data_IF_969875384508
#
_entry.id   IF_969875384508
#
_cell.length_a   1.000
_cell.length_b   1.000
_cell.length_c   1.000
_cell.angle_alpha   90.00
_cell.angle_beta   90.00
_cell.angle_gamma   90.00
#
_symmetry.space_group_name_H-M   'P 1'
#
loop_
_entity.id
_entity.type
_entity.pdbx_description
1 polymer ?
#
# COMPACT_ATOMS: atom_id res chain seq x y z
N UNK A 1 15.54 -7.91 14.22
CA UNK A 1 14.77 -8.74 13.88
C UNK A 1 15.05 -9.35 12.42
N UNK A 2 15.44 -11.13 12.89
CA UNK A 2 15.61 -12.28 12.23
C UNK A 2 14.81 -12.79 11.12
N UNK A 3 13.33 -12.72 11.38
CA UNK A 3 12.58 -14.12 10.47
C UNK A 3 11.67 -12.46 9.38
N UNK A 4 12.06 -12.06 8.87
CA UNK A 4 11.37 -11.19 7.43
C UNK A 4 10.76 -11.84 6.40
N UNK A 5 9.27 -11.77 6.02
CA UNK A 5 8.55 -12.34 4.78
C UNK A 5 8.39 -11.21 4.14
N UNK A 6 8.67 -11.09 2.74
CA UNK A 6 8.20 -10.17 1.70
C UNK A 6 6.63 -10.61 1.47
N UNK A 7 6.13 -9.44 1.44
CA UNK A 7 4.81 -9.86 0.69
C UNK A 7 4.52 -8.96 -0.49
N UNK A 8 4.34 -9.35 -1.24
CA UNK A 8 3.96 -8.85 -3.03
C UNK A 8 2.86 -9.40 -3.46
N UNK A 9 1.99 -8.43 -3.78
CA UNK A 9 0.68 -8.05 -4.67
C UNK A 9 1.25 -8.17 -6.16
N UNK A 10 0.56 -8.94 -6.91
CA UNK A 10 0.50 -8.88 -8.57
C UNK A 10 -0.78 -9.11 -8.99
N UNK A 11 -0.93 -8.56 -10.34
CA UNK A 11 -2.03 -8.00 -11.34
C UNK A 11 -1.81 -8.04 -12.21
N UNK A 12 -1.71 -8.80 -13.87
CA UNK A 12 -1.35 -8.81 -14.84
C UNK A 12 -0.19 -8.12 -15.31
N UNK A 13 1.29 -8.16 -14.88
CA UNK A 13 2.41 -7.33 -14.76
C UNK A 13 3.33 -8.43 -14.47
N UNK A 14 3.48 -9.58 -15.38
CA UNK A 14 4.41 -10.27 -15.32
C UNK A 14 5.91 -10.16 -15.19
N UNK A 15 6.10 -9.29 -16.21
CA UNK A 15 7.33 -8.39 -16.69
C UNK A 15 7.85 -7.60 -15.12
N UNK A 16 7.60 -7.05 -14.81
CA UNK A 16 7.09 -6.58 -13.54
C UNK A 16 7.63 -6.68 -12.02
N UNK A 17 6.91 -8.01 -11.95
CA UNK A 17 6.86 -9.63 -11.03
C UNK A 17 8.19 -9.39 -10.90
N UNK A 18 8.63 -10.19 -12.56
CA UNK A 18 9.88 -11.04 -11.87
C UNK A 18 11.14 -9.92 -11.78
N UNK A 19 11.56 -8.88 -12.41
CA UNK A 19 12.78 -7.62 -11.54
C UNK A 19 12.06 -7.36 -10.48
N UNK A 20 10.87 -7.54 -9.48
CA UNK A 20 10.80 -7.07 -8.30
C UNK A 20 10.87 -8.54 -7.80
N UNK A 21 10.77 -9.63 -8.12
CA UNK A 21 11.44 -10.83 -7.38
C UNK A 21 12.68 -11.28 -7.27
N UNK A 22 13.61 -10.89 -8.39
CA UNK A 22 14.89 -11.17 -8.43
C UNK A 22 15.38 -9.86 -7.48
N UNK A 23 15.08 -8.80 -7.35
CA UNK A 23 15.69 -7.69 -6.55
C UNK A 23 15.46 -7.84 -4.75
N UNK A 24 14.37 -8.99 -4.69
CA UNK A 24 13.91 -9.45 -3.29
C UNK A 24 15.01 -10.48 -3.10
N UNK A 25 15.29 -11.28 -3.68
CA UNK A 25 15.91 -12.57 -3.93
C UNK A 25 17.57 -11.93 -3.35
N UNK A 26 17.91 -10.75 -4.06
CA UNK A 26 18.84 -10.44 -4.31
C UNK A 26 19.58 -9.59 -3.30
N UNK A 27 18.93 -9.10 -2.07
CA UNK A 27 18.68 -8.47 -0.94
C UNK A 27 19.91 -9.00 0.03
N UNK A 28 20.79 -8.17 0.28
CA UNK A 28 21.98 -8.43 1.36
C UNK A 28 21.18 -9.07 2.64
N UNK A 29 20.59 -8.70 3.44
CA UNK A 29 19.41 -9.20 4.28
C UNK A 29 18.68 -10.02 3.64
N UNK A 30 18.80 -11.38 3.57
CA UNK A 30 17.49 -12.40 3.10
C UNK A 30 16.28 -12.31 4.00
N UNK A 31 15.54 -12.63 2.71
CA UNK A 31 14.21 -12.95 3.63
C UNK A 31 13.64 -14.45 3.77
N UNK A 32 12.89 -14.64 5.07
CA UNK A 32 12.40 -15.56 5.64
C UNK A 32 11.65 -16.72 4.70
N UNK A 33 11.37 -15.77 3.99
CA UNK A 33 9.75 -16.06 3.56
C UNK A 33 9.61 -15.18 2.10
N UNK A 34 9.12 -15.36 0.80
CA UNK A 34 8.37 -14.56 -0.12
C UNK A 34 7.48 -14.80 -0.16
N UNK A 35 5.92 -13.97 0.24
CA UNK A 35 4.61 -14.84 -0.07
C UNK A 35 4.24 -13.40 -1.38
N UNK A 36 4.01 -14.41 -2.31
CA UNK A 36 3.18 -13.67 -3.55
C UNK A 36 1.45 -14.03 -3.69
N UNK A 37 0.73 -12.85 -3.37
CA UNK A 37 -0.39 -12.79 -3.83
C UNK A 37 -0.58 -13.03 -5.22
N UNK A 38 -1.12 -13.51 -6.52
CA UNK A 38 -1.56 -13.88 -7.67
C UNK A 38 -3.15 -13.13 -7.93
N UNK A 39 -3.30 -11.70 -7.93
CA UNK A 39 -4.40 -11.41 -7.91
C UNK A 39 -5.53 -11.79 -9.03
N UNK A 40 -5.62 -12.87 -9.51
CA UNK A 40 -6.32 -13.50 -11.04
C UNK A 40 -5.53 -13.45 -12.13
N UNK A 41 -4.15 -12.88 -12.16
CA UNK A 41 -3.65 -13.24 -13.38
C UNK A 41 -3.62 -13.57 -14.34
N UNK A 42 -3.89 -13.04 -15.58
CA UNK A 42 -4.48 -14.00 -17.18
C UNK A 42 -3.18 -13.64 -18.13
N UNK A 43 -1.62 -13.16 -17.44
CA UNK A 43 -0.59 -12.59 -18.87
C UNK A 43 0.44 -13.81 -18.27
N UNK A 44 -0.14 -14.90 -18.22
CA UNK A 44 1.37 -16.04 -18.20
C UNK A 44 1.90 -15.94 -16.09
N UNK A 45 1.20 -15.23 -15.71
CA UNK A 45 2.11 -14.75 -14.08
C UNK A 45 1.90 -16.18 -13.52
N UNK A 46 0.84 -16.58 -13.00
CA UNK A 46 0.62 -18.12 -12.66
C UNK A 46 1.59 -19.47 -12.95
N UNK A 47 2.08 -19.35 -14.30
CA UNK A 47 3.21 -20.42 -15.03
C UNK A 47 4.23 -19.96 -15.04
N UNK A 48 4.27 -19.14 -14.38
CA UNK A 48 6.09 -18.10 -14.43
C UNK A 48 5.82 -18.74 -12.41
N UNK A 49 5.29 -18.46 -12.07
CA UNK A 49 5.52 -18.61 -10.38
C UNK A 49 5.39 -20.44 -10.07
N UNK A 50 4.68 -20.75 -10.92
CA UNK A 50 4.91 -22.54 -10.84
C UNK A 50 6.24 -23.14 -11.24
N UNK A 51 7.44 -22.18 -12.08
CA UNK A 51 8.58 -22.64 -12.33
C UNK A 51 9.67 -21.92 -11.66
N UNK A 52 9.44 -21.61 -10.54
CA UNK A 52 10.24 -21.18 -9.73
C UNK A 52 10.72 -21.90 -8.62
N UNK A 53 11.79 -22.43 -8.37
CA UNK A 53 12.44 -23.32 -7.54
C UNK A 53 13.86 -22.34 -6.00
N UNK A 54 12.31 -22.08 -5.33
CA UNK A 54 12.90 -21.11 -4.13
C UNK A 54 12.03 -21.34 -3.07
N UNK A 55 12.09 -22.47 -2.47
CA UNK A 55 11.66 -23.03 -0.68
C UNK A 55 11.05 -21.96 -0.30
N UNK A 56 11.34 -20.75 -0.31
CA UNK A 56 10.89 -19.45 0.47
C UNK A 56 9.89 -18.91 -0.10
N UNK A 57 9.73 -19.59 -1.46
CA UNK A 57 8.06 -18.88 -1.82
C UNK A 57 6.60 -19.19 -1.28
N UNK A 58 6.05 -18.75 -1.23
CA UNK A 58 4.59 -18.83 -0.94
C UNK A 58 4.14 -18.17 -1.86
N UNK A 59 2.89 -18.89 -2.86
CA UNK A 59 2.35 -18.51 -3.78
C UNK A 59 0.69 -18.87 -3.54
N UNK A 60 -0.30 -17.94 -3.49
CA UNK A 60 -1.74 -17.81 -3.17
C UNK A 60 -2.11 -17.03 -4.43
N UNK A 61 -2.93 -17.39 -5.54
CA UNK A 61 -3.46 -16.99 -6.35
C UNK A 61 -5.31 -16.97 -5.89
N UNK A 62 -5.92 -15.86 -6.38
CA UNK A 62 -7.04 -15.78 -6.31
C UNK A 62 -7.92 -16.31 -7.69
N UNK A 63 -9.08 -16.66 -6.87
CA UNK A 63 -10.17 -16.87 -8.34
C UNK A 63 -10.33 -15.81 -9.23
N UNK A 64 -10.48 -14.56 -8.05
CA UNK A 64 -10.91 -13.37 -9.24
C UNK A 64 -10.36 -12.26 -8.63
N UNK A 65 -10.14 -11.02 -9.43
CA UNK A 65 -9.78 -10.21 -9.17
C UNK A 65 -9.79 -9.47 -7.87
N UNK A 66 -9.88 -9.64 -6.81
CA UNK A 66 -10.21 -8.91 -5.18
C UNK A 66 -9.57 -7.38 -4.86
N UNK A 67 -8.80 -6.97 -5.93
CA UNK A 67 -8.36 -5.51 -5.46
C UNK A 67 -6.60 -5.83 -5.11
N UNK A 68 -6.28 -4.77 -4.88
CA UNK A 68 -4.46 -4.78 -4.10
C UNK A 68 -4.89 -4.74 -2.58
N UNK A 69 -6.01 -3.94 -2.11
CA UNK A 69 -6.38 -4.28 -0.39
C UNK A 69 -6.44 -5.36 -0.06
N UNK A 70 -7.32 -6.65 -0.78
CA UNK A 70 -7.41 -7.88 -0.26
C UNK A 70 -5.77 -8.18 -0.72
N UNK A 71 -5.24 -8.15 -1.17
CA UNK A 71 -4.05 -9.32 -1.86
C UNK A 71 -2.92 -8.68 -0.56
N UNK A 72 -3.20 -7.29 0.11
CA UNK A 72 -2.21 -7.42 0.82
C UNK A 72 -2.45 -7.98 2.29
N UNK A 73 -4.00 -7.73 2.50
CA UNK A 73 -4.50 -8.39 3.41
C UNK A 73 -4.14 -9.71 3.74
N UNK A 74 -4.33 -10.49 2.56
CA UNK A 74 -4.21 -12.03 2.57
C UNK A 74 -2.81 -12.09 2.75
N UNK A 75 -1.78 -11.66 2.13
CA UNK A 75 -0.67 -11.60 2.06
C UNK A 75 0.45 -11.42 3.92
N UNK A 76 -0.10 -10.33 3.83
CA UNK A 76 0.21 -9.71 5.64
C UNK A 76 -0.11 -10.80 6.59
N UNK A 77 -1.68 -11.55 6.47
CA UNK A 77 -1.99 -13.00 7.08
C UNK A 77 -0.98 -13.96 6.74
N UNK A 78 -1.00 -14.32 6.12
CA UNK A 78 0.02 -15.58 5.62
C UNK A 78 1.10 -15.38 5.99
N UNK A 79 2.11 -14.13 5.95
CA UNK A 79 3.41 -13.64 6.73
C UNK A 79 3.66 -14.53 7.69
N UNK A 80 2.18 -13.20 8.53
CA UNK A 80 2.14 -13.37 10.10
C UNK A 80 2.12 -14.57 10.53
N UNK A 81 1.02 -16.02 10.06
CA UNK A 81 0.89 -16.92 10.65
C UNK A 81 1.92 -17.84 10.76
N UNK A 82 2.93 -17.85 9.08
CA UNK A 82 4.07 -18.16 9.29
C UNK A 82 4.73 -18.13 10.05
N UNK A 83 4.87 -17.37 11.08
CA UNK A 83 5.73 -16.60 12.17
C UNK A 83 6.83 -16.07 11.83
N UNK A 84 6.50 -14.99 10.97
CA UNK A 84 7.49 -13.95 10.68
C UNK A 84 7.61 -12.67 11.88
N UNK A 85 9.03 -12.71 12.26
CA UNK A 85 8.51 -11.28 13.33
C UNK A 85 8.00 -9.83 11.98
N UNK A 86 8.47 -9.89 11.05
CA UNK A 86 7.69 -8.59 10.39
C UNK A 86 7.25 -8.80 8.88
N UNK A 87 6.57 -7.87 8.62
CA UNK A 87 6.32 -8.25 7.28
C UNK A 87 7.05 -6.62 6.26
N UNK A 88 6.95 -7.19 5.05
CA UNK A 88 7.87 -5.98 4.20
C UNK A 88 7.11 -5.97 2.96
N UNK A 89 6.29 -5.17 3.07
CA UNK A 89 4.77 -5.02 1.71
C UNK A 89 5.09 -4.47 0.78
N UNK A 90 5.21 -5.13 0.02
CA UNK A 90 5.46 -3.75 -1.56
C UNK A 90 4.18 -4.73 -2.90
N UNK A 91 4.43 -3.26 -3.65
CA UNK A 91 3.44 -3.95 -5.09
C UNK A 91 4.87 -4.17 -6.54
N UNK A 92 4.25 -5.33 -7.53
CA UNK A 92 5.23 -5.83 -8.16
C UNK A 92 5.81 -5.00 -8.92
N UNK A 93 5.50 -4.02 -9.00
CA UNK A 93 6.61 -2.74 -9.82
C UNK A 93 7.00 -2.09 -9.22
N UNK A 94 7.73 -2.58 -7.34
CA UNK A 94 8.53 -2.26 -7.04
C UNK A 94 9.90 -3.06 -6.84
N UNK A 95 10.88 -2.21 -7.11
CA UNK A 95 12.62 -2.57 -7.11
C UNK A 95 13.02 -2.39 -6.33
N UNK A 96 14.02 -3.37 -5.02
CA UNK A 96 14.57 -2.60 -4.24
C UNK A 96 15.96 -2.44 -4.49
N UNK A 97 16.99 -1.24 -4.03
CA UNK A 97 17.96 -2.04 -3.95
C UNK A 97 18.55 -2.79 -2.87
N UNK A 98 19.80 -3.32 -3.33
CA UNK A 98 20.38 -4.44 -2.61
C UNK A 98 20.36 -4.49 -1.27
N UNK A 99 20.53 -3.36 -0.34
CA UNK A 99 20.64 -3.03 0.74
C UNK A 99 19.46 -2.18 1.15
N UNK A 100 18.20 -2.11 0.48
CA UNK A 100 17.35 -1.63 1.14
C UNK A 100 16.33 -1.87 2.71
N UNK A 101 16.40 -3.62 2.71
CA UNK A 101 15.98 -4.34 3.37
C UNK A 101 16.82 -4.30 5.01
N UNK A 102 18.00 -4.46 4.74
CA UNK A 102 18.98 -3.99 5.44
C UNK A 102 18.64 -2.57 6.55
N UNK A 103 18.66 -1.97 5.77
CA UNK A 103 18.65 -0.41 6.43
C UNK A 103 16.72 -0.57 6.90
N UNK A 104 16.09 -0.53 6.49
CA UNK A 104 14.64 -0.86 7.46
C UNK A 104 14.63 -1.25 8.87
N UNK A 105 15.38 -2.47 8.42
CA UNK A 105 15.99 -3.15 10.07
C UNK A 105 16.54 -2.87 10.73
N UNK A 106 17.46 -2.05 10.42
CA UNK A 106 18.19 -1.12 11.12
C UNK A 106 17.88 -0.07 12.09
N UNK A 107 17.25 0.63 11.09
CA UNK A 107 15.91 1.54 11.94
C UNK A 107 14.80 1.11 12.73
N UNK A 108 14.57 -0.26 12.25
CA UNK A 108 13.53 -0.53 13.51
C UNK A 108 14.07 -1.30 14.14
N UNK A 109 15.30 -2.03 14.58
CA UNK A 109 15.86 -2.11 15.61
C UNK A 109 16.28 -0.96 16.91
N UNK A 110 16.91 0.31 15.81
CA UNK A 110 16.82 1.49 16.67
C UNK A 110 16.00 2.05 17.05
N UNK A 111 14.77 1.92 16.90
CA UNK A 111 13.72 2.74 17.08
C UNK A 111 12.56 1.85 17.79
N UNK A 112 12.55 1.18 19.35
CA UNK A 112 11.51 0.64 19.83
C UNK A 112 10.19 1.18 20.03
N UNK A 113 9.84 2.21 19.14
CA UNK A 113 8.35 3.00 19.11
C UNK A 113 7.92 2.74 17.79
N UNK A 114 8.95 2.49 16.72
CA UNK A 114 8.33 2.16 15.48
C UNK A 114 7.37 1.23 15.26
N UNK A 115 6.60 1.59 14.86
CA UNK A 115 5.17 0.82 14.20
C UNK A 115 5.27 0.45 12.42
N UNK A 116 5.80 1.11 11.75
CA UNK A 116 6.19 1.07 10.48
C UNK A 116 7.41 2.06 9.86
N UNK A 117 8.34 1.00 9.24
CA UNK A 117 9.51 2.04 8.69
C UNK A 117 8.85 1.90 6.98
N UNK A 118 9.43 2.90 6.24
CA UNK A 118 9.04 2.69 4.67
C UNK A 118 10.68 3.45 4.22
N UNK A 119 10.83 2.96 3.13
CA UNK A 119 11.95 3.94 1.94
C UNK A 119 11.38 4.90 1.15
N UNK A 120 12.31 5.67 0.97
CA UNK A 120 12.30 6.65 0.08
C UNK A 120 11.79 6.08 -1.33
N UNK A 121 10.77 6.46 -2.03
CA UNK A 121 10.59 5.48 -3.29
C UNK A 121 10.86 6.72 -4.49
N UNK A 122 11.62 6.36 -5.31
CA UNK A 122 12.08 7.26 -7.12
C UNK A 122 11.65 6.60 -8.11
N UNK A 123 11.26 7.32 -9.18
CA UNK A 123 11.05 6.86 -10.49
C UNK A 123 11.86 6.82 -11.38
N UNK A 124 11.91 6.11 -12.53
CA UNK A 124 12.46 5.73 -13.25
C UNK A 124 14.06 6.99 -13.65
N UNK A 125 13.84 8.18 -13.45
CA UNK A 125 14.50 9.70 -13.79
C UNK A 125 15.32 9.15 -12.43
N UNK A 126 15.51 8.84 -11.22
CA UNK A 126 15.60 9.14 -9.79
C UNK A 126 15.01 10.19 -9.01
N UNK A 127 13.73 11.13 -10.01
CA UNK A 127 13.33 12.24 -8.55
C UNK A 127 12.39 10.92 -8.00
N UNK A 128 11.81 12.00 -7.42
CA UNK A 128 10.66 11.07 -5.83
C UNK A 128 9.80 11.16 -6.70
N UNK A 129 9.52 9.91 -6.26
CA UNK A 129 7.85 9.68 -6.61
C UNK A 129 6.49 10.09 -6.32
N UNK A 130 5.81 10.46 -6.87
CA UNK A 130 5.00 11.82 -6.44
C UNK A 130 3.71 11.35 -5.74
N UNK A 131 3.49 9.49 -6.16
CA UNK A 131 2.31 9.10 -5.77
C UNK A 131 2.72 8.79 -4.04
N UNK A 132 4.17 8.46 -3.76
CA UNK A 132 4.18 7.64 -3.03
C UNK A 132 4.72 8.65 -1.68
N UNK A 133 4.68 9.69 -1.80
CA UNK A 133 5.27 11.11 -0.85
C UNK A 133 4.39 10.37 0.63
N UNK A 134 5.15 10.62 1.42
CA UNK A 134 5.02 9.64 2.84
C UNK A 134 3.85 11.21 3.36
N UNK A 135 3.11 10.71 4.75
CA UNK A 135 2.29 12.13 5.60
C UNK A 135 3.64 12.29 6.46
N UNK A 136 4.13 12.80 6.51
CA UNK A 136 5.15 14.31 7.11
C UNK A 136 4.08 14.45 8.91
N UNK A 137 4.81 14.52 10.05
CA UNK A 137 4.65 14.38 11.24
C UNK A 137 5.20 15.62 11.46
N UNK A 138 6.10 16.19 10.68
CA UNK A 138 7.06 17.11 10.68
C UNK A 138 8.15 16.90 8.95
N UNK A 139 8.60 18.02 8.48
CA UNK A 139 9.75 17.97 7.64
C UNK A 139 11.16 18.03 8.22
N UNK A 140 11.05 18.13 9.26
CA UNK A 140 12.50 18.14 10.13
C UNK A 140 13.09 17.24 9.85
N UNK A 141 14.00 16.70 9.81
CA UNK A 141 15.11 15.72 10.15
C UNK A 141 15.35 15.20 11.26
N UNK A 142 14.99 13.51 11.68
CA UNK A 142 15.45 13.70 13.35
C UNK A 142 16.79 13.17 13.05
N UNK A 143 17.65 12.45 12.59
CA UNK A 143 18.85 12.03 12.57
C UNK A 143 19.16 11.30 11.20
N UNK A 144 20.29 11.62 10.34
CA UNK A 144 20.96 10.93 9.36
C UNK A 144 19.81 10.85 8.52
N UNK A 145 19.42 11.31 7.91
CA UNK A 145 17.76 11.18 6.55
C UNK A 145 17.01 10.47 7.07
N UNK A 146 16.54 10.57 8.36
CA UNK A 146 15.51 9.67 8.96
C UNK A 146 14.32 10.98 9.55
N UNK A 147 13.08 10.61 8.97
CA UNK A 147 11.73 11.36 8.87
C UNK A 147 10.90 11.18 9.71
N UNK A 148 10.03 11.85 10.82
CA UNK A 148 8.75 11.10 11.32
C UNK A 148 7.97 11.46 10.41
N UNK A 149 6.96 9.86 9.98
CA UNK A 149 5.80 9.78 9.55
C UNK A 149 4.78 9.64 9.83
N UNK A 150 3.27 9.97 9.73
CA UNK A 150 1.88 9.32 9.91
C UNK A 150 1.12 8.09 8.92
N UNK A 151 1.83 8.10 7.76
CA UNK A 151 0.97 7.46 6.90
C UNK A 151 2.44 7.37 5.75
N UNK A 152 2.28 6.65 4.96
CA UNK A 152 3.15 5.80 4.16
C UNK A 152 2.21 4.82 2.99
N UNK A 153 3.00 4.39 1.97
CA UNK A 153 2.34 3.56 0.89
C UNK A 153 2.35 2.08 1.01
N UNK A 154 2.07 1.26 0.80
CA UNK A 154 2.58 -0.25 0.53
C UNK A 154 3.54 -0.13 -0.32
N UNK A 155 4.59 0.50 -0.99
CA UNK A 155 5.67 0.33 -1.87
C UNK A 155 6.91 0.65 -0.31
N UNK A 156 7.67 -0.44 -0.59
CA UNK A 156 8.41 -0.57 0.30
C UNK A 156 8.30 -0.52 2.24
N UNK A 157 7.57 -1.27 2.67
CA UNK A 157 6.87 -0.67 3.80
C UNK A 157 7.43 -1.92 4.80
N UNK A 158 7.71 -1.65 5.90
CA UNK A 158 8.10 -2.19 6.41
C UNK A 158 7.29 -2.74 8.13
N UNK A 159 6.61 -3.52 8.59
CA UNK A 159 5.89 -3.80 9.86
C UNK A 159 5.93 -4.58 10.55
N UNK A 160 6.13 -4.79 11.78
CA UNK A 160 6.27 -5.94 13.08
C UNK A 160 4.79 -6.77 12.83
N UNK A 161 5.17 -7.81 12.78
CA UNK A 161 3.93 -8.68 13.01
C UNK A 161 2.92 -8.72 14.21
N UNK A 162 3.75 -8.51 15.18
CA UNK A 162 3.36 -8.26 16.94
C UNK A 162 2.10 -6.89 16.56
N UNK A 163 2.45 -5.70 15.85
CA UNK A 163 1.61 -5.03 15.83
C UNK A 163 0.57 -5.19 14.50
N UNK A 164 0.92 -6.19 13.58
CA UNK A 164 -0.12 -6.62 13.04
C UNK A 164 -1.55 -7.67 13.62
N UNK A 165 -0.77 -8.65 14.66
CA UNK A 165 -1.54 -8.95 15.51
C UNK A 165 -2.63 -7.69 16.40
N UNK A 166 -1.71 -6.74 16.80
CA UNK A 166 -2.49 -6.03 17.95
C UNK A 166 -3.49 -5.12 16.63
N UNK A 167 -3.43 -4.30 15.88
CA UNK A 167 -3.78 -3.31 14.69
C UNK A 167 -4.98 -4.06 13.93
N UNK A 168 -4.89 -5.38 13.51
CA UNK A 168 -5.52 -6.07 12.69
C UNK A 168 -5.00 -5.76 11.22
N UNK A 169 -5.81 -6.64 10.07
CA UNK A 169 -5.20 -6.18 9.07
C UNK A 169 -5.41 -5.07 8.34
N UNK A 170 -5.10 -4.86 6.95
CA UNK A 170 -6.04 -3.70 6.24
C UNK A 170 -7.02 -4.17 5.25
N UNK A 171 -7.49 -3.40 5.54
CA UNK A 171 -9.61 -3.37 5.39
C UNK A 171 -9.36 -3.61 3.65
N UNK A 172 -9.79 -5.11 3.35
CA UNK A 172 -10.19 -5.83 2.21
C UNK A 172 -10.58 -5.05 0.69
N UNK A 173 -12.02 -4.73 1.96
CA UNK A 173 -13.05 -4.38 1.24
C UNK A 173 -13.11 -2.78 0.67
N UNK A 174 -11.77 -1.99 0.56
CA UNK A 174 -11.66 -0.86 0.18
C UNK A 174 -10.72 -1.34 -1.41
N UNK A 175 -10.31 -2.68 -1.50
CA UNK A 175 -10.62 -3.03 -3.05
C UNK A 175 -8.80 -2.29 -3.83
N UNK A 176 -9.17 -1.19 -3.48
CA UNK A 176 -7.90 -0.01 -4.09
C UNK A 176 -8.25 0.87 -3.65
N UNK A 177 -6.64 2.05 -3.45
CA UNK A 177 -6.50 3.32 -2.96
C UNK A 177 -6.92 3.66 -1.44
N UNK A 178 -6.00 4.19 -0.91
CA UNK A 178 -6.53 4.92 0.97
C UNK A 178 -6.24 3.72 1.59
N UNK A 179 -6.23 2.83 1.34
CA UNK A 179 -5.76 1.30 1.87
C UNK A 179 -4.44 0.84 2.88
N UNK A 180 -3.25 1.65 1.48
CA UNK A 180 -1.83 1.92 2.68
C UNK A 180 -2.17 2.75 3.79
N UNK A 181 -2.40 4.30 3.58
CA UNK A 181 -2.66 5.50 3.87
C UNK A 181 -3.44 5.26 5.51
N UNK A 182 -4.81 4.59 5.13
CA UNK A 182 -5.75 3.89 6.40
C UNK A 182 -4.59 3.10 7.22
N UNK A 183 -4.11 2.19 6.71
CA UNK A 183 -3.37 1.26 8.01
C UNK A 183 -2.37 1.75 8.40
N UNK A 184 -1.40 2.52 7.57
CA UNK A 184 -0.74 3.11 8.60
C UNK A 184 -1.02 4.31 9.10
N UNK A 185 -1.65 4.58 9.29
CA UNK A 185 -2.55 5.89 9.93
C UNK A 185 -2.87 5.33 11.26
N UNK A 186 -4.06 3.84 10.75
CA UNK A 186 -4.69 3.26 12.03
C UNK A 186 -2.89 2.86 13.22
N UNK A 187 -2.08 2.52 12.64
CA UNK A 187 -1.10 1.70 13.37
C UNK A 187 -0.38 3.60 14.27
N UNK A 188 -0.29 4.55 13.39
CA UNK A 188 -0.16 5.45 14.20
C UNK A 188 -0.73 6.19 15.17
N UNK A 189 -1.98 5.81 15.24
CA UNK A 189 -3.20 6.36 15.86
C UNK A 189 -3.25 5.31 17.47
N UNK A 190 -2.67 4.01 17.02
CA UNK A 190 -2.86 3.32 18.22
C UNK A 190 -1.32 3.71 18.81
N UNK A 191 -1.05 4.57 18.75
CA UNK A 191 0.38 5.31 19.44
C UNK A 191 1.68 4.86 19.22
N UNK A 192 1.91 3.75 17.98
CA UNK A 192 3.14 3.72 17.56
C UNK A 192 3.58 5.00 16.31
N UNK A 193 4.87 5.09 16.27
CA UNK A 193 5.75 6.27 15.30
C UNK A 193 5.54 5.05 14.00
N UNK A 194 5.88 6.28 12.86
CA UNK A 194 6.01 5.85 11.76
C UNK A 194 7.17 6.75 11.52
N UNK A 195 8.68 6.24 10.57
CA UNK A 195 9.36 6.49 10.17
C UNK A 195 9.75 6.59 8.64
N UNK A 196 10.04 7.25 7.83
CA UNK A 196 10.87 7.34 6.46
C UNK A 196 12.31 7.04 6.85
N UNK A 197 13.09 6.13 5.82
CA UNK A 197 14.46 6.14 5.58
C UNK A 197 15.03 6.68 4.71
N UNK A 198 15.65 7.71 4.27
CA UNK A 198 15.94 8.22 3.07
C UNK A 198 16.82 7.65 2.45
N UNK A 199 17.58 6.60 3.20
CA UNK A 199 19.00 5.93 2.84
C UNK A 199 18.64 4.35 2.29
N UNK A 200 17.17 4.26 2.65
CA UNK A 200 16.46 2.71 1.78
C UNK A 200 16.10 3.04 1.06
N UNK A 201 16.41 2.83 -0.34
CA UNK A 201 15.47 3.25 -1.83
C UNK A 201 15.04 2.00 -2.12
N UNK A 202 14.15 2.30 -2.94
CA UNK A 202 13.30 1.67 -4.10
C UNK A 202 12.76 2.47 -5.57
N UNK A 203 12.99 1.62 -6.43
CA UNK A 203 12.91 2.02 -7.68
C UNK A 203 11.25 2.03 -8.03
N UNK A 204 10.04 2.99 -7.99
CA UNK A 204 8.68 2.61 -8.37
C UNK A 204 8.05 2.34 -9.82
N UNK A 205 8.21 1.47 -10.40
CA UNK A 205 8.18 1.43 -11.99
C UNK A 205 6.56 2.03 -12.70
N UNK A 206 6.39 2.75 -12.21
CA UNK A 206 5.01 3.19 -12.72
C UNK A 206 4.86 3.80 -14.05
N UNK A 207 4.03 3.96 -14.87
CA UNK A 207 4.42 4.52 -16.15
C UNK A 207 4.28 5.77 -16.78
N UNK A 208 4.13 6.68 -15.75
CA UNK A 208 4.37 7.93 -15.02
C UNK A 208 4.57 8.81 -13.39
N UNK A 209 5.12 9.38 -13.27
CA UNK A 209 5.73 10.02 -12.03
C UNK A 209 4.35 11.57 -11.84
N UNK A 210 3.28 10.98 -11.71
CA UNK A 210 2.52 12.16 -11.07
C UNK A 210 2.01 11.82 -9.73
N UNK A 211 1.58 12.50 -9.13
CA UNK A 211 0.67 11.96 -7.95
C UNK A 211 -0.74 11.35 -8.18
N UNK A 212 -0.97 10.88 -6.88
CA UNK A 212 -2.53 10.85 -7.01
C UNK A 212 -3.79 11.70 -7.04
N UNK A 213 -4.20 11.53 -7.76
CA UNK A 213 -5.76 13.03 -8.05
C UNK A 213 -6.16 13.26 -9.25
N UNK A 214 -7.54 13.39 -9.57
CA UNK A 214 -8.42 13.94 -10.36
C UNK A 214 -7.58 14.82 -11.20
N UNK A 215 -6.50 15.64 -11.02
CA UNK A 215 -6.18 16.59 -11.83
C UNK A 215 -4.96 15.76 -12.95
N UNK A 216 -4.71 14.78 -12.79
CA UNK A 216 -3.31 13.51 -13.11
C UNK A 216 -4.20 12.44 -13.84
N UNK A 217 -5.52 12.21 -13.33
CA UNK A 217 -6.18 11.04 -13.79
C UNK A 217 -6.37 10.95 -15.43
N UNK A 218 -5.84 9.61 -16.02
CA UNK A 218 -6.63 9.29 -16.82
C UNK A 218 -7.33 8.33 -17.24
N UNK A 219 -8.54 8.35 -18.41
CA UNK A 219 -9.51 7.80 -19.06
C UNK A 219 -9.94 6.53 -18.06
N UNK A 220 -9.04 5.48 -17.95
CA UNK A 220 -9.42 4.46 -17.50
C UNK A 220 -9.26 4.09 -16.04
N UNK A 221 -8.83 5.49 -15.38
CA UNK A 221 -9.02 5.47 -14.46
C UNK A 221 -9.90 6.17 -13.28
N UNK A 222 -10.84 6.30 -14.27
CA UNK A 222 -12.02 6.71 -14.14
C UNK A 222 -13.17 5.75 -12.64
N UNK A 223 -12.92 4.45 -12.68
CA UNK A 223 -13.69 3.47 -11.97
C UNK A 223 -12.91 3.66 -9.99
N UNK A 224 -11.65 3.98 -10.07
CA UNK A 224 -10.73 3.95 -9.10
C UNK A 224 -11.26 5.12 -7.47
N UNK A 225 -12.15 6.22 -8.79
CA UNK A 225 -12.23 7.58 -7.97
C UNK A 225 -14.07 7.58 -7.08
N UNK A 226 -14.24 5.77 -7.50
CA UNK A 226 -15.76 5.60 -6.54
C UNK A 226 -14.71 5.33 -5.27
N UNK A 227 -13.60 4.01 -5.56
CA UNK A 227 -13.07 4.21 -4.00
C UNK A 227 -12.23 4.75 -3.59
N UNK A 228 -11.46 5.71 -4.24
CA UNK A 228 -10.61 6.88 -3.47
C UNK A 228 -11.90 7.57 -2.82
N UNK A 229 -12.88 8.09 -3.11
CA UNK A 229 -13.84 9.06 -2.39
C UNK A 229 -14.96 8.36 -1.40
N UNK A 230 -14.95 6.72 -1.64
CA UNK A 230 -15.98 5.99 -0.39
C UNK A 230 -14.66 5.70 0.55
N UNK A 231 -13.47 5.30 0.23
CA UNK A 231 -12.49 4.91 1.18
C UNK A 231 -11.81 6.13 1.76
N UNK A 232 -11.47 7.16 1.31
CA UNK A 232 -11.31 8.85 2.01
C UNK A 232 -12.00 9.23 2.81
N UNK A 233 -13.64 9.04 2.96
CA UNK A 233 -14.65 9.21 3.72
C UNK A 233 -14.38 8.32 4.85
N UNK A 234 -14.28 7.14 5.04
CA UNK A 234 -14.39 5.90 5.69
C UNK A 234 -13.00 6.36 7.26
N UNK A 235 -11.96 6.25 6.16
CA UNK A 235 -10.56 6.82 6.26
C UNK A 235 -10.94 8.58 7.88
N UNK A 236 -11.05 8.94 7.65
CA UNK A 236 -11.43 10.45 8.34
C UNK A 236 -12.48 10.30 8.55
N UNK A 237 -13.13 9.10 9.33
CA UNK A 237 -14.35 9.16 9.94
C UNK A 237 -14.34 9.26 11.44
N UNK A 238 -14.35 10.08 11.88
CA UNK A 238 -14.19 10.22 13.49
C UNK A 238 -13.08 11.20 14.26
N UNK A 239 -12.51 11.75 13.02
CA UNK A 239 -11.11 12.56 13.44
C UNK A 239 -12.28 14.64 13.61
N UNK A 240 -13.26 14.30 13.12
CA UNK A 240 -13.88 15.66 13.58
C UNK A 240 -15.45 15.39 13.83
N UNK A 241 -16.14 15.90 14.38
CA UNK A 241 -17.52 16.25 14.40
C UNK A 241 -18.17 15.70 13.19
N UNK A 242 -19.09 15.10 12.83
CA UNK A 242 -19.93 14.70 11.91
C UNK A 242 -20.36 15.69 11.08
N UNK A 243 -20.80 16.68 11.35
CA UNK A 243 -21.41 17.68 10.39
C UNK A 243 -19.97 18.24 9.75
N UNK A 244 -18.88 18.57 10.47
CA UNK A 244 -17.83 19.30 9.60
C UNK A 244 -17.62 17.98 9.10
N UNK A 245 -17.35 16.61 9.22
CA UNK A 245 -16.91 16.05 8.06
C UNK A 245 -17.67 15.59 7.07
N UNK A 246 -18.78 16.03 6.99
CA UNK A 246 -19.93 15.66 6.23
C UNK A 246 -19.65 16.63 5.21
N UNK A 247 -19.57 17.89 5.60
CA UNK A 247 -19.73 19.19 4.77
C UNK A 247 -18.10 19.52 4.15
N UNK A 248 -17.03 18.93 4.79
CA UNK A 248 -15.77 18.87 4.35
C UNK A 248 -15.65 17.68 3.04
N UNK A 249 -16.42 16.90 3.33
CA UNK A 249 -16.55 16.03 1.93
C UNK A 249 -17.38 16.05 1.11
N UNK A 250 -18.47 16.92 1.09
CA UNK A 250 -19.35 17.56 0.52
C UNK A 250 -18.26 18.60 -0.75
N UNK A 251 -17.91 19.42 0.11
CA UNK A 251 -17.01 20.13 -0.78
C UNK A 251 -15.53 19.41 -1.52
N UNK A 252 -15.20 18.35 -1.36
CA UNK A 252 -14.24 17.70 -1.94
C UNK A 252 -14.65 17.48 -3.12
N UNK A 253 -15.88 16.65 -3.07
CA UNK A 253 -16.88 16.14 -4.50
C UNK A 253 -17.41 17.41 -4.98
N UNK A 254 -17.63 18.51 -4.40
CA UNK A 254 -17.97 19.59 -5.42
C UNK A 254 -16.81 20.30 -6.40
N UNK A 255 -15.40 20.04 -5.49
CA UNK A 255 -14.25 20.40 -5.90
C UNK A 255 -13.58 19.73 -7.50
N UNK A 256 -13.63 18.24 -6.96
CA UNK A 256 -13.63 17.29 -7.99
C UNK A 256 -14.60 17.47 -8.95
N UNK A 257 -15.79 17.15 -8.86
CA UNK A 257 -17.01 17.72 -10.46
C UNK A 257 -16.10 18.51 -11.01
N UNK A 258 -15.47 19.36 -10.74
CA UNK A 258 -15.62 20.97 -11.32
C UNK A 258 -14.19 20.79 -11.77
N UNK A 259 -13.23 20.15 -11.37
CA UNK A 259 -11.83 19.91 -11.97
C UNK A 259 -12.09 18.59 -13.42
N UNK A 260 -12.99 18.05 -13.17
CA UNK A 260 -13.37 16.73 -14.34
C UNK A 260 -13.93 18.07 -15.41
N UNK A 261 -14.06 19.36 -15.65
CA UNK A 261 -14.17 20.12 -16.78
C UNK A 261 -13.24 20.20 -17.69
N UNK A 262 -11.70 19.96 -16.87
CA UNK A 262 -10.62 19.73 -17.78
C UNK A 262 -10.25 18.89 -18.41
N UNK A 263 -10.99 17.67 -18.16
CA UNK A 263 -10.79 16.77 -18.72
C UNK A 263 -11.22 16.33 -20.24
N UNK A 264 -10.83 15.72 -21.33
CA UNK A 264 -12.36 15.25 -22.29
C UNK A 264 -13.55 14.67 -21.86
N UNK A 265 -14.52 15.23 -22.67
CA UNK A 265 -15.70 15.60 -22.53
C UNK A 265 -16.49 14.05 -22.90
N UNK A 266 -15.94 12.63 -23.33
CA UNK A 266 -16.71 11.60 -23.31
C UNK A 266 -15.82 10.87 -22.07
N UNK A 267 -15.23 11.14 -20.85
CA UNK A 267 -14.55 10.93 -19.93
C UNK A 267 -15.06 11.45 -18.64
N UNK A 268 -15.80 12.34 -18.96
CA UNK A 268 -16.22 13.16 -17.26
C UNK A 268 -17.43 12.72 -17.11
N UNK A 269 -18.23 12.14 -17.59
CA UNK A 269 -19.29 11.28 -17.19
C UNK A 269 -18.88 10.24 -16.36
N UNK A 270 -18.29 9.18 -16.47
CA UNK A 270 -17.98 8.49 -15.95
C UNK A 270 -17.02 9.13 -14.47
N UNK A 271 -16.12 9.76 -14.67
CA UNK A 271 -15.59 10.26 -13.48
C UNK A 271 -17.04 11.06 -12.25
N UNK A 272 -17.66 11.76 -12.53
CA UNK A 272 -18.56 12.36 -12.38
C UNK A 272 -19.73 11.58 -11.50
N UNK A 273 -20.18 10.33 -12.33
CA UNK A 273 -21.01 9.52 -11.76
C UNK A 273 -20.23 8.53 -10.69
N UNK A 274 -18.58 7.97 -10.77
CA UNK A 274 -18.00 7.10 -10.01
C UNK A 274 -17.90 8.12 -8.54
N UNK A 275 -17.30 9.18 -8.54
CA UNK A 275 -17.48 10.13 -7.34
C UNK A 275 -18.56 10.25 -6.50
N UNK A 276 -19.70 10.44 -7.47
CA UNK A 276 -21.18 10.70 -6.68
C UNK A 276 -21.52 9.26 -6.06
N UNK A 277 -21.23 8.60 -6.59
CA UNK A 277 -21.77 7.04 -6.10
C UNK A 277 -20.81 6.95 -4.73
N UNK A 278 -19.33 6.96 -4.67
CA UNK A 278 -18.49 6.83 -3.47
C UNK A 278 -18.62 7.36 -2.82
N UNK A 279 -19.51 9.07 -2.98
CA UNK A 279 -19.72 10.01 -2.08
C UNK A 279 -20.40 9.13 -1.22
N UNK A 280 -21.93 8.81 -1.85
CA UNK A 280 -23.29 8.20 -1.73
C UNK A 280 -22.80 6.61 -0.42
N UNK A 281 -22.23 6.17 -1.18
CA UNK A 281 -21.80 4.54 -0.49
C UNK A 281 -20.79 4.91 0.94
N UNK A 282 -20.03 6.10 0.75
CA UNK A 282 -19.11 6.30 1.81
C UNK A 282 -19.55 6.49 2.87
N UNK A 283 -20.97 6.89 3.18
CA UNK A 283 -21.96 7.36 4.08
C UNK A 283 -22.15 6.99 4.81
N UNK A 284 -22.39 5.35 4.48
CA UNK A 284 -23.31 4.07 4.93
C UNK A 284 -21.61 2.81 5.15
N UNK A 285 -20.78 2.82 4.42
CA UNK A 285 -19.50 2.18 4.44
C UNK A 285 -19.16 1.84 5.70
N UNK A 286 -18.50 0.97 6.24
CA UNK A 286 -18.46 0.26 7.60
C UNK A 286 -17.38 -1.60 7.34
N UNK A 287 -16.56 -1.18 6.72
CA UNK A 287 -15.69 -2.56 6.80
C UNK A 287 -15.39 -2.67 8.33
N UNK A 288 -14.82 -4.20 8.40
CA UNK A 288 -14.38 -4.58 9.41
C UNK A 288 -13.24 -4.79 9.80
N UNK A 289 -12.63 -4.47 10.45
CA UNK A 289 -10.86 -5.19 10.77
C UNK A 289 -11.00 -6.98 10.71
N UNK A 290 -10.09 -7.30 10.07
CA UNK A 290 -9.51 -8.75 10.08
C UNK A 290 -8.39 -8.55 10.98
N UNK A 291 -8.70 -9.42 11.86
CA UNK A 291 -7.25 -9.75 12.66
C UNK A 291 -7.25 -11.55 12.40
N UNK A 292 -5.70 -11.48 12.09
CA UNK A 292 -4.39 -12.43 11.92
C UNK A 292 -5.18 -13.98 13.32
N UNK A 293 -5.71 -15.22 12.79
CA UNK A 293 -6.35 -15.96 13.49
C UNK A 293 -5.41 -16.88 13.28
N UNK A 294 -4.72 -17.84 14.36
CA UNK A 294 -3.80 -18.89 14.20
C UNK A 294 -4.04 -20.38 13.97
N UNK A 295 -5.61 -20.22 14.13
CA UNK A 295 -6.22 -21.56 13.52
C UNK A 295 -6.65 -21.06 11.80
N UNK A 296 -6.06 -22.65 11.36
CA UNK A 296 -6.86 -22.94 9.92
C UNK A 296 -8.27 -22.79 9.37
N UNK A 297 -8.50 -21.94 9.02
CA UNK A 297 -10.23 -21.93 8.35
C UNK A 297 -10.12 -22.93 7.33
#
# INVERSE_FOLDING_TARGET
MEKIAAVIVTYNRLALLKECLQAVQEQSKKVCSIVVINNASTDGTTEFLETIDDTRLVVKTFETNRGGAAGFSEGISIATRQGADAVWIMDDDTIPQSDTLIKLVDTMDNHQDAGFVCSKVVWTDGSVHMMNIPGYVSHDELCADLYAIRSASFVSLLVPCKIVREVGLPYKEFFIWVDDAEYTSRIFKAGYKGYLNNNSVVLHKTGANYGAGIKVATPDSAWKFYYYMRNSMFASRGERPWIVWFFRHLNHLRLDIRRTKNMPVEVRGAFKKNLWRGFVDGLTFRPTVDYVSDEES
#
